data_IF_421193073106
#
_entry.id   IF_421193073106
#
_cell.length_a   1.000
_cell.length_b   1.000
_cell.length_c   1.000
_cell.angle_alpha   90.00
_cell.angle_beta   90.00
_cell.angle_gamma   90.00
#
_symmetry.space_group_name_H-M   'P 1'
#
loop_
_entity.id
_entity.type
_entity.pdbx_description
1 polymer ?
#
# COMPACT_ATOMS: atom_id res chain seq x y z
N UNK A 1 -27.27 -3.06 16.64
CA UNK A 1 -26.10 -2.75 15.62
C UNK A 1 -24.75 -1.89 16.12
N UNK A 2 -23.69 -2.72 16.21
CA UNK A 2 -22.78 -1.50 16.78
C UNK A 2 -22.10 -1.18 16.28
N UNK A 3 -22.36 0.19 15.95
CA UNK A 3 -21.67 1.26 15.15
C UNK A 3 -20.19 1.37 15.55
N UNK A 4 -19.05 0.25 15.21
CA UNK A 4 -17.68 0.14 15.62
C UNK A 4 -17.09 1.57 15.33
N UNK A 5 -16.88 2.06 16.08
CA UNK A 5 -16.25 3.39 16.22
C UNK A 5 -14.33 3.27 15.73
N UNK A 6 -14.44 3.43 14.81
CA UNK A 6 -13.36 3.26 13.99
C UNK A 6 -12.26 4.36 14.44
N UNK A 7 -11.28 3.87 15.47
CA UNK A 7 -10.06 4.56 16.06
C UNK A 7 -9.66 6.11 15.06
N UNK A 8 -9.47 7.06 15.62
CA UNK A 8 -8.62 7.90 14.95
C UNK A 8 -7.36 7.70 14.71
N UNK A 9 -6.56 6.31 15.52
CA UNK A 9 -5.50 5.92 14.58
C UNK A 9 -5.36 5.71 13.31
N UNK A 10 -6.63 4.58 13.34
CA UNK A 10 -7.09 3.76 12.04
C UNK A 10 -7.31 4.72 10.72
N UNK A 11 -7.65 5.63 11.28
CA UNK A 11 -8.31 6.85 9.99
C UNK A 11 -6.98 7.75 9.36
N UNK A 12 -6.23 8.06 10.58
CA UNK A 12 -4.81 8.41 10.03
C UNK A 12 -4.13 7.22 9.58
N UNK A 13 -3.71 6.08 9.64
CA UNK A 13 -2.74 5.29 9.02
C UNK A 13 -3.75 5.41 7.88
N UNK A 14 -5.08 4.97 7.53
CA UNK A 14 -5.63 5.14 6.11
C UNK A 14 -5.31 6.20 5.16
N UNK A 15 -5.24 7.50 6.16
CA UNK A 15 -4.91 8.21 5.24
C UNK A 15 -3.67 8.65 4.37
N UNK A 16 -2.56 8.00 5.53
CA UNK A 16 -1.34 7.55 5.03
C UNK A 16 -1.29 6.73 3.79
N UNK A 17 -1.65 5.63 3.60
CA UNK A 17 -2.07 4.19 2.97
C UNK A 17 -3.03 5.03 1.36
N UNK A 18 -3.56 6.31 1.62
CA UNK A 18 -3.99 6.12 0.57
C UNK A 18 -2.56 7.35 -0.08
N UNK A 19 -2.20 8.09 0.91
CA UNK A 19 -1.25 9.29 0.07
C UNK A 19 0.20 8.30 -0.25
N UNK A 20 0.53 7.21 0.08
CA UNK A 20 1.20 6.38 -0.68
C UNK A 20 0.92 5.96 -1.73
N UNK A 21 -0.42 5.32 -1.99
CA UNK A 21 -1.14 5.02 -3.08
C UNK A 21 -1.20 5.77 -4.38
N UNK A 22 -1.44 7.33 -3.66
CA UNK A 22 -1.61 8.02 -4.76
C UNK A 22 -0.08 8.23 -5.52
N UNK A 23 0.75 8.39 -4.88
CA UNK A 23 2.58 8.56 -5.14
C UNK A 23 2.71 6.94 -6.19
N UNK A 24 2.41 6.08 -5.75
CA UNK A 24 2.56 4.79 -6.75
C UNK A 24 1.46 4.97 -8.21
N UNK A 25 0.33 5.65 -8.23
CA UNK A 25 -0.16 5.26 -8.99
C UNK A 25 0.44 6.61 -9.77
N UNK A 26 1.23 7.74 -9.33
CA UNK A 26 1.81 8.84 -10.00
C UNK A 26 2.80 7.69 -10.92
N UNK A 27 3.42 7.68 -10.26
CA UNK A 27 4.85 6.31 -10.23
C UNK A 27 4.61 5.46 -11.68
N UNK A 28 3.40 4.70 -11.55
CA UNK A 28 2.81 4.00 -12.96
C UNK A 28 2.88 4.80 -14.03
N UNK A 29 1.97 5.85 -13.79
CA UNK A 29 1.66 6.93 -14.84
C UNK A 29 3.33 7.29 -15.57
N UNK A 30 4.34 7.08 -14.88
CA UNK A 30 5.35 7.28 -15.74
C UNK A 30 6.35 6.47 -16.61
N UNK A 31 5.79 5.17 -16.48
CA UNK A 31 6.15 4.27 -16.86
C UNK A 31 5.32 4.59 -18.61
N UNK A 32 4.24 4.63 -18.89
CA UNK A 32 3.59 4.47 -20.11
C UNK A 32 3.06 5.90 -20.39
N UNK A 33 3.13 7.22 -20.97
CA UNK A 33 2.66 8.36 -20.48
C UNK A 33 1.36 8.62 -21.66
N UNK A 34 1.15 7.17 -22.25
CA UNK A 34 0.07 7.55 -23.32
C UNK A 34 -1.11 7.17 -22.88
N UNK A 35 -0.75 6.24 -21.52
CA UNK A 35 -2.18 6.27 -20.51
C UNK A 35 -3.01 6.90 -19.81
N UNK A 36 -4.35 7.37 -20.15
CA UNK A 36 -4.96 8.21 -19.26
C UNK A 36 -5.27 8.08 -18.01
N UNK A 37 -5.77 8.88 -16.90
CA UNK A 37 -5.20 8.64 -15.71
C UNK A 37 -6.26 7.53 -15.05
N UNK A 38 -7.39 7.24 -15.47
CA UNK A 38 -8.51 6.46 -15.04
C UNK A 38 -7.80 4.99 -15.67
N UNK A 39 -6.81 5.19 -16.75
CA UNK A 39 -6.00 3.73 -17.26
C UNK A 39 -4.95 3.40 -16.26
N UNK A 40 -4.26 4.25 -16.21
CA UNK A 40 -3.03 4.23 -14.43
C UNK A 40 -3.93 3.72 -13.61
N UNK A 41 -4.36 4.20 -13.25
CA UNK A 41 -5.33 3.46 -11.94
C UNK A 41 -5.67 1.65 -11.84
N UNK A 42 -6.11 1.94 -13.08
CA UNK A 42 -6.55 0.52 -13.11
C UNK A 42 -5.44 -0.33 -13.14
N UNK A 43 -4.10 -0.03 -13.61
CA UNK A 43 -3.20 -0.52 -14.08
C UNK A 43 -2.43 -0.51 -12.66
N UNK A 44 -2.50 0.34 -11.72
CA UNK A 44 -1.65 0.67 -10.81
C UNK A 44 -2.81 -0.62 -9.45
N UNK A 45 -3.94 -0.89 -9.50
CA UNK A 45 -5.17 -1.59 -8.78
C UNK A 45 -4.81 -3.31 -9.33
N UNK A 46 -4.48 -3.41 -10.52
CA UNK A 46 -4.40 -4.40 -11.42
C UNK A 46 -2.47 -5.16 -10.61
N UNK A 47 -1.80 -4.42 -10.70
CA UNK A 47 -0.48 -4.81 -10.36
C UNK A 47 -0.15 -5.25 -8.91
N UNK A 48 -0.87 -4.19 -7.74
CA UNK A 48 -1.43 -4.23 -6.48
C UNK A 48 -1.69 -5.97 -6.40
N UNK A 49 -3.08 -5.85 -6.89
CA UNK A 49 -3.60 -7.28 -6.96
C UNK A 49 -2.71 -8.88 -6.89
N UNK A 50 -2.06 -8.43 -7.91
CA UNK A 50 -0.87 -9.45 -8.05
C UNK A 50 0.13 -9.67 -7.32
N UNK A 51 0.07 -8.59 -6.62
CA UNK A 51 1.31 -8.35 -5.36
C UNK A 51 1.78 -9.46 -4.38
N UNK A 52 0.94 -10.45 -4.16
CA UNK A 52 0.93 -11.47 -2.94
C UNK A 52 1.89 -12.17 -3.57
N UNK A 53 1.22 -13.03 -5.21
CA UNK A 53 1.56 -13.73 -5.35
C UNK A 53 3.06 -13.55 -5.85
N UNK A 54 3.85 -12.58 -6.38
CA UNK A 54 4.91 -11.84 -6.62
C UNK A 54 5.85 -12.15 -5.51
N UNK A 55 5.17 -11.67 -3.95
CA UNK A 55 6.01 -12.09 -2.60
C UNK A 55 6.12 -13.42 -2.48
N UNK A 56 5.12 -14.50 -2.94
CA UNK A 56 5.28 -15.74 -2.54
C UNK A 56 6.06 -16.60 -3.56
N UNK A 57 6.40 -15.94 -4.79
CA UNK A 57 7.35 -16.47 -5.37
C UNK A 57 8.76 -16.13 -5.27
N UNK A 58 9.00 -15.12 -4.62
CA UNK A 58 10.21 -14.22 -4.09
C UNK A 58 10.41 -14.36 -2.75
N UNK A 59 11.34 -15.51 -2.11
CA UNK A 59 11.83 -15.60 -0.68
C UNK A 59 12.20 -14.65 0.15
N UNK A 60 12.99 -13.97 -0.57
CA UNK A 60 13.75 -12.76 -0.36
C UNK A 60 12.87 -11.48 -0.13
N UNK A 61 11.72 -10.93 -0.95
CA UNK A 61 10.99 -10.15 -0.94
C UNK A 61 9.78 -10.56 0.39
N UNK A 62 9.54 -11.52 0.50
CA UNK A 62 8.58 -11.92 1.40
C UNK A 62 9.09 -12.05 2.93
N UNK A 63 10.47 -11.82 3.15
CA UNK A 63 11.18 -12.10 4.42
C UNK A 63 11.37 -10.60 4.61
N UNK A 64 11.80 -9.46 3.56
CA UNK A 64 11.75 -8.18 4.26
C UNK A 64 10.51 -7.54 4.12
N UNK A 65 9.08 -8.25 3.85
CA UNK A 65 7.85 -7.99 4.34
C UNK A 65 7.92 -8.42 5.62
N UNK A 66 8.43 -9.72 6.23
CA UNK A 66 8.09 -9.83 7.29
C UNK A 66 8.76 -9.13 8.38
N UNK A 67 9.85 -8.61 8.07
CA UNK A 67 10.79 -7.66 8.83
C UNK A 67 10.40 -6.54 8.87
N UNK A 68 9.59 -6.03 7.96
CA UNK A 68 9.14 -4.77 8.18
C UNK A 68 7.79 -5.15 9.02
N UNK A 69 7.12 -5.55 8.86
CA UNK A 69 6.32 -5.99 9.91
C UNK A 69 6.22 -6.07 11.06
N UNK A 70 7.60 -7.00 11.52
CA UNK A 70 8.01 -6.87 12.72
C UNK A 70 8.84 -5.77 12.98
N UNK A 71 9.15 -4.86 12.41
CA UNK A 71 9.49 -3.17 13.07
C UNK A 71 8.29 -2.64 13.41
N UNK A 72 7.47 -3.17 12.93
CA UNK A 72 6.23 -1.60 13.27
C UNK A 72 5.95 -2.39 14.46
N UNK A 73 5.93 -3.61 14.72
CA UNK A 73 5.25 -4.26 15.98
C UNK A 73 6.58 -4.04 17.32
N UNK A 74 7.71 -4.38 16.64
CA UNK A 74 8.42 -3.25 18.16
C UNK A 74 8.76 -1.63 18.25
N UNK A 75 7.86 -1.06 17.36
CA UNK A 75 8.09 0.40 17.60
C UNK A 75 6.56 1.03 16.81
N UNK A 76 5.79 1.19 18.29
CA UNK A 76 4.89 2.42 17.43
C UNK A 76 5.13 3.85 17.22
N UNK A 77 4.31 3.22 15.86
CA UNK A 77 5.27 4.87 15.11
C UNK A 77 4.81 5.55 15.96
N UNK A 78 5.56 7.02 16.29
CA UNK A 78 5.09 8.38 16.87
C UNK A 78 4.29 8.28 15.17
N UNK A 79 2.81 8.18 15.44
CA UNK A 79 1.95 9.15 14.20
C UNK A 79 1.90 11.46 14.71
N UNK A 80 3.05 11.51 14.43
CA UNK A 80 3.63 12.96 14.51
C UNK A 80 2.57 14.13 13.35
#
# INVERSE_FOLDING_TARGET
MTKSKISSKVVRARSLAIYELEKFIGYIGTIDPELTPDKTIVLAASLLAGMPALFEENPAMLNHVKEMAASIKLKPHPLN
#
